data_IF_066433820674
#
_entry.id   IF_066433820674
#
_cell.length_a   1.000
_cell.length_b   1.000
_cell.length_c   1.000
_cell.angle_alpha   90.00
_cell.angle_beta   90.00
_cell.angle_gamma   90.00
#
_symmetry.space_group_name_H-M   'P 1'
#
loop_
_entity.id
_entity.type
_entity.pdbx_description
1 polymer ?
#
# COMPACT_ATOMS: atom_id res chain seq x y z
N UNK A 1 -2.04 -9.82 13.14
CA UNK A 1 -1.69 -10.44 12.28
C UNK A 1 -0.74 -11.53 11.62
N UNK A 2 -1.07 -12.39 11.22
CA UNK A 2 -0.22 -13.32 10.82
C UNK A 2 1.15 -12.83 9.86
N UNK A 3 2.40 -12.18 9.77
CA UNK A 3 3.02 -11.75 9.09
C UNK A 3 2.74 -12.02 7.47
N UNK A 4 2.70 -13.66 7.26
CA UNK A 4 1.98 -14.07 5.96
C UNK A 4 1.00 -13.57 5.14
N UNK A 5 -0.05 -12.96 6.03
CA UNK A 5 -0.90 -12.33 5.91
C UNK A 5 -0.82 -10.50 5.15
N UNK A 6 0.00 -10.64 5.75
CA UNK A 6 0.59 -8.81 6.10
C UNK A 6 1.23 -8.53 4.41
N UNK A 7 2.43 -9.76 4.28
CA UNK A 7 3.36 -10.00 2.77
C UNK A 7 2.24 -10.11 1.99
N UNK A 8 1.34 -11.12 2.04
CA UNK A 8 0.24 -11.43 1.00
C UNK A 8 -0.61 -10.00 0.40
N UNK A 9 -0.86 -9.32 1.71
CA UNK A 9 -1.58 -7.66 1.30
C UNK A 9 -1.00 -7.13 0.54
N UNK A 10 0.62 -7.07 1.06
CA UNK A 10 1.18 -5.98 0.17
C UNK A 10 1.46 -6.47 -1.40
N UNK A 11 1.57 -7.21 -1.44
CA UNK A 11 1.87 -8.31 -3.12
C UNK A 11 0.57 -8.10 -3.84
N UNK A 12 -0.73 -7.91 -3.15
CA UNK A 12 -1.88 -8.05 -4.23
C UNK A 12 -2.18 -7.20 -4.41
N UNK A 13 -2.13 -5.84 -3.38
CA UNK A 13 -2.03 -4.25 -3.74
C UNK A 13 -1.00 -4.32 -4.59
N UNK A 14 0.06 -4.46 -4.47
CA UNK A 14 0.82 -4.11 -5.65
C UNK A 14 0.40 -4.32 -7.10
N UNK A 15 0.31 -5.64 -7.39
CA UNK A 15 -0.20 -5.76 -8.59
C UNK A 15 -1.69 -5.08 -8.90
N UNK A 16 -2.51 -5.02 -8.03
CA UNK A 16 -3.78 -4.07 -8.67
C UNK A 16 -2.89 -2.72 -8.62
N UNK A 17 -2.30 -2.14 -8.32
CA UNK A 17 -2.12 -0.67 -8.63
C UNK A 17 -1.11 -0.68 -9.88
N UNK A 18 0.06 -2.13 -10.21
CA UNK A 18 0.62 -2.06 -11.16
C UNK A 18 -0.41 -2.04 -12.71
N UNK A 19 -1.39 -3.25 -12.35
CA UNK A 19 -2.80 -3.11 -13.86
C UNK A 19 -3.52 -1.45 -13.77
N UNK A 20 -3.39 -1.00 -12.55
CA UNK A 20 -4.18 0.13 -12.63
C UNK A 20 -3.69 1.03 -13.27
N UNK A 21 -2.09 1.45 -13.29
CA UNK A 21 -0.90 2.34 -13.33
C UNK A 21 -1.20 2.22 -15.05
N UNK A 22 -1.35 0.60 -15.55
CA UNK A 22 -1.18 0.36 -17.47
C UNK A 22 -2.25 0.39 -17.54
N UNK A 23 -3.29 0.37 -17.04
CA UNK A 23 -4.67 0.62 -17.27
C UNK A 23 -4.82 2.31 -17.86
N UNK A 24 -4.53 3.08 -16.50
CA UNK A 24 -4.76 4.44 -16.68
C UNK A 24 -3.66 4.76 -18.08
N UNK A 25 -2.40 4.39 -18.09
CA UNK A 25 -1.54 4.69 -18.86
C UNK A 25 -2.37 4.87 -20.70
N UNK A 26 -2.71 3.53 -20.64
CA UNK A 26 -3.25 2.97 -21.86
C UNK A 26 -4.97 4.10 -22.39
N UNK A 27 -5.55 4.30 -21.19
CA UNK A 27 -6.63 5.21 -21.79
C UNK A 27 -6.60 6.32 -21.52
N UNK A 28 -4.94 7.41 -20.85
CA UNK A 28 -5.53 8.50 -20.88
C UNK A 28 -3.84 8.85 -21.54
N UNK A 29 -3.36 8.30 -22.68
CA UNK A 29 -2.61 8.22 -23.75
C UNK A 29 -2.66 9.50 -24.29
N UNK A 30 -1.69 10.76 -24.40
CA UNK A 30 -1.61 11.63 -25.14
C UNK A 30 -2.80 13.20 -24.15
N UNK A 31 -3.32 12.70 -22.89
CA UNK A 31 -3.38 13.80 -22.28
C UNK A 31 -3.01 14.28 -21.22
N UNK A 32 -3.09 15.58 -21.06
CA UNK A 32 -2.26 15.68 -19.65
C UNK A 32 -2.90 15.58 -18.26
N UNK A 33 -4.27 14.76 -18.35
CA UNK A 33 -4.31 14.09 -17.31
C UNK A 33 -3.45 12.60 -17.18
N UNK A 34 -3.13 12.51 -17.49
CA UNK A 34 -2.01 11.01 -17.68
C UNK A 34 -0.85 11.30 -16.43
N UNK A 35 -0.02 12.05 -16.59
CA UNK A 35 0.89 12.16 -15.46
C UNK A 35 -0.05 12.91 -14.25
N UNK A 36 -1.11 13.11 -13.96
CA UNK A 36 -1.82 13.77 -12.76
C UNK A 36 -2.04 12.27 -11.98
N UNK A 37 -3.08 11.51 -13.22
CA UNK A 37 -3.09 10.16 -12.33
C UNK A 37 -2.31 8.75 -11.90
N UNK A 38 -1.31 9.01 -12.82
CA UNK A 38 -0.28 8.17 -12.73
C UNK A 38 0.49 9.31 -11.47
N UNK A 39 0.62 9.94 -11.18
CA UNK A 39 0.91 10.44 -9.62
C UNK A 39 0.09 10.05 -8.31
N UNK A 40 -0.91 10.34 -8.72
CA UNK A 40 -1.83 10.31 -7.76
C UNK A 40 -1.97 8.72 -7.35
N UNK A 41 -1.78 7.67 -8.03
CA UNK A 41 -1.94 6.56 -7.70
C UNK A 41 -0.44 5.91 -7.32
N UNK A 42 0.26 6.47 -7.53
CA UNK A 42 1.62 6.37 -6.78
C UNK A 42 1.61 6.78 -5.41
N UNK A 43 0.76 8.16 -5.17
CA UNK A 43 0.70 8.75 -3.85
C UNK A 43 -0.42 8.05 -3.19
N UNK A 44 -1.68 7.56 -3.47
CA UNK A 44 -2.37 6.45 -2.85
C UNK A 44 -1.43 4.79 -2.42
N UNK A 45 -0.61 4.57 -3.04
CA UNK A 45 -0.02 3.64 -2.85
C UNK A 45 0.71 3.21 -2.39
N UNK A 46 1.19 5.00 -1.26
CA UNK A 46 1.93 4.58 -0.22
C UNK A 46 1.16 4.70 1.26
N UNK A 47 -0.11 4.78 0.94
CA UNK A 47 -1.41 4.95 2.09
C UNK A 47 -1.09 3.15 2.81
N UNK A 48 -1.39 2.35 2.32
CA UNK A 48 -0.85 0.89 2.22
C UNK A 48 0.32 0.52 3.64
N UNK A 49 1.24 0.68 2.81
CA UNK A 49 2.69 0.81 3.48
C UNK A 49 2.87 2.06 4.87
N UNK A 50 2.36 3.23 4.78
CA UNK A 50 2.25 3.50 6.42
C UNK A 50 1.10 3.34 7.26
N UNK A 51 0.31 2.92 6.69
CA UNK A 51 -1.00 2.18 7.60
C UNK A 51 -0.12 0.48 8.22
N UNK A 52 0.29 0.03 7.52
CA UNK A 52 1.54 -1.37 7.80
C UNK A 52 2.36 -0.78 8.70
N UNK A 53 3.14 -0.09 8.50
CA UNK A 53 4.57 0.62 8.90
C UNK A 53 3.60 1.07 10.66
N UNK A 54 2.54 1.41 11.06
CA UNK A 54 2.08 1.97 11.87
C UNK A 54 1.01 0.90 12.50
N UNK A 55 0.73 0.26 11.82
CA UNK A 55 0.16 -1.53 12.36
C UNK A 55 1.32 -2.38 13.28
N UNK A 56 2.51 -1.96 12.61
CA UNK A 56 3.42 -3.11 13.14
C UNK A 56 4.00 -2.73 14.24
N UNK A 57 4.30 -1.45 14.15
CA UNK A 57 4.74 -0.55 15.95
C UNK A 57 3.53 -0.67 16.87
N UNK A 58 2.29 -0.79 16.81
CA UNK A 58 1.14 -0.92 17.65
C UNK A 58 1.35 -2.67 18.26
N UNK A 59 1.47 -3.24 17.22
CA UNK A 59 1.49 -5.11 17.37
C UNK A 59 2.54 -5.10 18.28
N UNK A 60 3.84 -4.37 18.31
CA UNK A 60 5.03 -4.58 18.65
C UNK A 60 4.81 -4.08 20.18
N UNK A 61 3.95 -2.49 20.11
CA UNK A 61 3.94 -1.86 21.47
C UNK A 61 2.91 -3.17 22.86
N UNK A 62 1.53 -3.49 22.31
CA UNK A 62 1.12 -4.61 23.05
C UNK A 62 1.13 -6.05 23.67
N UNK A 63 2.42 -6.29 23.55
CA UNK A 63 3.47 -7.54 22.88
C UNK A 63 4.01 -7.09 24.13
N UNK A 64 4.90 -6.07 24.36
CA UNK A 64 5.91 -5.66 25.38
C UNK A 64 5.04 -5.37 26.74
N UNK A 65 3.69 -4.84 26.88
CA UNK A 65 3.36 -4.50 27.67
C UNK A 65 2.41 -6.32 28.53
N UNK A 66 2.26 -6.80 27.33
CA UNK A 66 2.27 -7.96 28.22
C UNK A 66 2.80 -9.29 28.99
N UNK A 67 4.07 -9.11 28.81
CA UNK A 67 4.83 -9.04 29.31
C UNK A 67 5.79 -8.67 30.51
N UNK A 68 5.07 -7.60 31.15
CA UNK A 68 5.40 -7.07 32.38
C UNK A 68 4.83 -7.34 34.25
N UNK A 69 3.98 -8.62 33.47
CA UNK A 69 3.44 -9.28 34.53
C UNK A 69 3.95 -10.63 35.31
#
# INVERSE_FOLDING_TARGET
>A
MKPKTAVLLILSTSVFFACAIILADTLLEGTKWNQIVMYSLIALWWIPFVYLSVASKRSKQTAFNGTAE
#
